data_IF_807402631603
#
_entry.id   IF_807402631603
#
_cell.length_a   1.000
_cell.length_b   1.000
_cell.length_c   1.000
_cell.angle_alpha   90.00
_cell.angle_beta   90.00
_cell.angle_gamma   90.00
#
_symmetry.space_group_name_H-M   'P 1'
#
loop_
_entity.id
_entity.type
_entity.pdbx_description
1 polymer ?
#
# COMPACT_ATOMS: atom_id res chain seq x y z
N UNK A 1 -40.66 -19.34 -1.47
CA UNK A 1 -40.04 -18.71 -1.89
C UNK A 1 -39.78 -18.23 -2.04
N UNK A 2 -40.29 -19.01 -1.75
CA UNK A 2 -39.88 -18.42 -1.98
C UNK A 2 -39.55 -18.27 -1.56
N UNK A 3 -40.18 -18.66 -1.55
CA UNK A 3 -39.47 -18.31 -1.06
C UNK A 3 -38.89 -18.31 -1.24
N UNK A 4 -38.63 -18.14 -0.93
CA UNK A 4 -38.21 -17.74 -1.09
C UNK A 4 -37.52 -17.53 -0.84
N UNK A 5 -38.12 -18.36 -0.94
CA UNK A 5 -37.36 -17.44 -0.94
C UNK A 5 -37.28 -17.78 -0.39
N UNK A 6 -36.45 -17.48 -0.38
CA UNK A 6 -36.03 -17.01 -0.49
C UNK A 6 -35.29 -17.15 0.10
N UNK A 7 -35.24 -17.59 -0.26
CA UNK A 7 -34.63 -16.85 -0.27
C UNK A 7 -34.60 -16.72 -0.42
N UNK A 8 -34.24 -17.00 0.15
CA UNK A 8 -33.67 -16.67 0.00
C UNK A 8 -33.32 -16.30 -0.06
N UNK A 9 -33.20 -16.60 0.01
CA UNK A 9 -32.73 -16.01 -0.15
C UNK A 9 -32.31 -15.40 0.26
N UNK A 10 -31.71 -15.82 0.03
CA UNK A 10 -31.29 -15.07 0.25
C UNK A 10 -30.83 -14.72 0.40
N UNK A 11 -31.30 -15.44 0.73
CA UNK A 11 -30.71 -14.37 0.63
C UNK A 11 -29.98 -14.13 0.29
N UNK A 12 -29.87 -13.91 0.73
CA UNK A 12 -29.73 -13.62 0.54
C UNK A 12 -29.28 -13.37 0.83
N UNK A 13 -28.89 -13.56 1.59
CA UNK A 13 -29.02 -12.34 1.91
C UNK A 13 -28.50 -12.57 2.15
N UNK A 14 -28.76 -12.49 2.88
CA UNK A 14 -28.18 -12.18 3.16
C UNK A 14 -27.96 -11.90 3.64
N UNK A 15 -27.59 -12.13 3.94
CA UNK A 15 -27.32 -12.15 4.70
C UNK A 15 -27.55 -11.71 4.97
N UNK A 16 -26.84 -11.67 5.41
CA UNK A 16 -26.77 -11.66 5.95
C UNK A 16 -26.80 -11.55 6.86
N UNK A 17 -26.75 -11.41 6.97
CA UNK A 17 -26.46 -11.48 7.25
C UNK A 17 -25.78 -11.24 7.88
N UNK A 18 -26.16 -11.02 8.54
CA UNK A 18 -25.65 -11.30 8.71
C UNK A 18 -25.13 -11.33 9.37
N UNK A 19 -25.17 -11.71 10.01
CA UNK A 19 -24.40 -11.76 10.49
C UNK A 19 -23.57 -11.71 10.29
N UNK A 20 -23.87 -12.29 11.26
CA UNK A 20 -22.92 -13.50 10.96
C UNK A 20 -21.53 -12.54 9.97
N UNK A 21 -21.94 -12.01 9.73
CA UNK A 21 -21.61 -11.34 9.08
C UNK A 21 -20.41 -10.29 9.21
N UNK A 22 -20.77 -9.71 10.75
CA UNK A 22 -19.86 -9.15 11.14
C UNK A 22 -18.43 -9.52 11.07
N UNK A 23 -18.37 -10.68 11.50
CA UNK A 23 -17.11 -11.74 11.76
C UNK A 23 -16.23 -11.26 10.55
N UNK A 24 -16.87 -11.83 9.70
CA UNK A 24 -16.82 -11.58 8.08
C UNK A 24 -16.08 -10.56 7.97
N UNK A 25 -16.56 -9.45 8.06
CA UNK A 25 -15.91 -8.21 7.72
C UNK A 25 -15.10 -8.06 8.31
N UNK A 26 -14.71 -7.97 9.40
CA UNK A 26 -14.02 -8.06 10.00
C UNK A 26 -12.15 -8.91 9.65
N UNK A 27 -12.37 -10.20 9.64
CA UNK A 27 -11.83 -10.63 8.64
C UNK A 27 -11.65 -10.28 7.47
N UNK A 28 -11.86 -9.79 6.67
CA UNK A 28 -11.90 -9.41 5.25
C UNK A 28 -11.19 -7.54 5.52
N UNK A 29 -11.10 -7.50 6.51
CA UNK A 29 -10.83 -6.29 7.10
C UNK A 29 -9.54 -5.79 5.73
N UNK A 30 -9.44 -4.86 5.24
CA UNK A 30 -8.76 -4.45 4.48
C UNK A 30 -6.88 -4.20 4.92
N UNK A 31 -6.59 -5.46 4.11
CA UNK A 31 -4.78 -5.08 5.55
C UNK A 31 -4.19 -3.94 4.63
N UNK A 32 -3.37 -3.15 5.01
CA UNK A 32 -2.83 -2.05 4.38
C UNK A 32 -2.08 -1.97 3.59
N UNK A 33 -1.41 -1.32 2.78
CA UNK A 33 -0.49 -1.98 1.82
C UNK A 33 0.96 -1.56 2.65
N UNK A 34 2.50 -1.98 2.25
CA UNK A 34 3.43 -2.43 3.07
C UNK A 34 4.60 -1.84 1.92
N UNK A 35 5.25 -1.07 2.52
CA UNK A 35 6.55 -0.81 1.16
C UNK A 35 7.69 -1.56 2.33
N UNK A 36 8.31 -2.05 0.93
CA UNK A 36 9.94 -2.39 2.04
C UNK A 36 10.91 -2.36 1.35
N UNK A 37 12.29 -1.95 2.09
CA UNK A 37 13.31 -1.52 1.73
C UNK A 37 14.28 -2.74 1.13
N UNK A 38 14.49 -2.77 -0.20
CA UNK A 38 15.13 -4.14 -0.50
C UNK A 38 16.89 -3.68 -1.25
N UNK A 39 17.02 -2.61 -1.43
CA UNK A 39 18.13 -2.17 -1.38
C UNK A 39 18.41 -1.19 -0.95
N UNK A 40 19.66 -0.83 -0.08
CA UNK A 40 20.17 0.81 -0.12
C UNK A 40 20.76 0.56 1.56
N UNK A 41 20.66 1.21 2.05
CA UNK A 41 21.50 1.64 3.38
C UNK A 41 20.60 0.66 4.50
N UNK A 42 19.00 1.01 4.31
CA UNK A 42 18.43 0.68 5.50
C UNK A 42 17.51 -0.34 5.03
N UNK A 43 18.65 -1.37 4.02
CA UNK A 43 17.74 -2.96 3.55
C UNK A 43 16.74 -3.39 4.80
N UNK A 44 15.83 -4.14 4.74
CA UNK A 44 14.88 -4.66 5.63
C UNK A 44 13.73 -3.59 6.28
N UNK A 45 13.52 -3.03 6.41
CA UNK A 45 13.11 -1.86 6.89
C UNK A 45 11.46 -2.40 6.15
N UNK A 46 10.68 -1.98 7.11
CA UNK A 46 9.40 -2.09 6.39
C UNK A 46 8.13 -1.08 6.85
N UNK A 47 7.55 -0.27 6.06
CA UNK A 47 6.14 0.49 6.69
C UNK A 47 5.34 0.24 5.92
N UNK A 48 4.26 0.40 6.85
CA UNK A 48 2.92 0.19 6.96
C UNK A 48 2.16 1.46 6.37
N UNK A 49 1.37 1.91 4.94
CA UNK A 49 0.77 2.27 4.94
C UNK A 49 -0.45 2.95 5.75
N UNK A 50 -0.58 3.76 6.27
CA UNK A 50 -1.81 3.98 7.11
C UNK A 50 -2.69 4.73 6.89
N UNK A 51 -1.71 6.14 6.35
CA UNK A 51 -2.39 7.39 6.30
C UNK A 51 -2.77 7.89 4.53
N UNK A 52 -3.75 8.69 4.62
CA UNK A 52 -4.32 9.15 3.47
C UNK A 52 -2.84 9.51 2.73
N UNK A 53 -1.86 9.97 3.29
CA UNK A 53 -0.50 10.19 2.62
C UNK A 53 0.38 10.32 3.16
N UNK A 54 1.43 9.94 2.46
CA UNK A 54 2.82 9.12 3.67
C UNK A 54 4.37 9.77 2.90
N UNK A 55 4.39 10.92 3.77
CA UNK A 55 5.58 11.24 3.53
C UNK A 55 7.04 10.63 3.12
N UNK A 56 8.22 11.35 2.21
CA UNK A 56 8.96 9.77 2.14
C UNK A 56 10.22 10.94 1.70
N UNK A 57 11.58 11.13 2.42
CA UNK A 57 12.49 11.87 2.20
C UNK A 57 13.60 11.62 3.32
N UNK A 58 14.74 12.41 3.04
CA UNK A 58 15.58 12.64 3.71
C UNK A 58 15.33 13.68 4.96
N UNK A 59 14.55 14.32 5.15
CA UNK A 59 14.18 15.11 6.64
C UNK A 59 13.69 13.86 6.94
N UNK A 60 14.47 13.49 8.91
CA UNK A 60 13.87 12.83 9.45
C UNK A 60 12.54 13.41 10.27
N UNK A 61 11.51 14.46 9.23
CA UNK A 61 10.30 14.36 9.78
C UNK A 61 9.30 13.33 8.62
N UNK A 62 10.13 13.14 7.80
CA UNK A 62 9.38 12.18 6.95
C UNK A 62 8.77 10.77 7.45
N UNK A 63 7.55 10.34 7.11
CA UNK A 63 7.14 8.76 7.67
C UNK A 63 8.32 8.09 7.15
N UNK A 64 8.22 8.32 5.85
CA UNK A 64 9.32 6.92 5.29
C UNK A 64 10.75 7.83 4.96
N UNK A 65 11.57 7.91 6.42
CA UNK A 65 12.85 8.53 6.28
C UNK A 65 14.10 7.65 5.87
N UNK A 66 14.29 8.30 4.41
CA UNK A 66 15.72 7.72 3.47
C UNK A 66 16.68 8.61 4.18
N UNK A 67 17.67 8.18 4.98
CA UNK A 67 18.89 8.71 5.40
C UNK A 67 20.15 8.37 4.11
N UNK A 68 19.62 9.62 3.20
CA UNK A 68 20.85 9.47 2.22
C UNK A 68 21.19 10.60 1.08
N UNK A 69 22.09 11.09 1.05
CA UNK A 69 22.54 12.26 0.48
C UNK A 69 21.93 12.37 -0.72
N UNK A 70 21.89 11.01 -1.34
CA UNK A 70 20.86 11.19 -2.92
C UNK A 70 19.31 11.41 -2.86
N UNK A 71 18.92 11.31 -1.56
CA UNK A 71 17.36 11.52 -1.44
C UNK A 71 17.11 13.04 -0.97
N UNK A 72 16.19 13.59 -1.57
CA UNK A 72 15.78 15.34 -1.76
C UNK A 72 15.31 14.96 -0.30
N UNK A 73 15.23 16.49 0.58
CA UNK A 73 14.97 16.57 1.96
C UNK A 73 13.09 15.51 1.91
N UNK A 74 12.48 16.42 0.71
CA UNK A 74 10.99 16.26 0.82
C UNK A 74 10.74 15.65 -0.59
N UNK A 75 11.03 14.23 -0.68
CA UNK A 75 11.22 13.60 -2.39
C UNK A 75 10.05 12.82 -2.99
N UNK A 76 9.41 12.75 -2.40
CA UNK A 76 7.97 12.00 -3.03
C UNK A 76 6.88 11.76 -1.67
N UNK A 77 5.54 11.43 -2.55
CA UNK A 77 4.59 11.53 -1.15
C UNK A 77 3.75 10.04 -1.53
N UNK A 78 3.06 9.29 -0.90
CA UNK A 78 2.46 8.27 -1.51
C UNK A 78 1.21 8.72 -1.35
N UNK A 79 0.60 8.86 -1.97
CA UNK A 79 -0.89 9.24 -1.55
C UNK A 79 -2.32 7.76 -1.72
N UNK A 80 -2.74 7.80 -1.04
CA UNK A 80 -4.10 6.06 -0.83
C UNK A 80 -5.14 6.94 -1.15
N UNK A 81 -6.44 6.37 -1.74
CA UNK A 81 -7.52 6.86 -2.17
C UNK A 81 -7.78 5.45 -2.05
N UNK A 82 -9.47 5.62 -2.17
CA UNK A 82 -10.49 4.37 -2.41
C UNK A 82 -10.16 3.88 -3.92
N UNK A 83 -9.57 4.86 -4.72
CA UNK A 83 -9.10 4.12 -5.99
C UNK A 83 -7.82 3.57 -6.58
N UNK A 84 -6.92 3.73 -5.33
CA UNK A 84 -5.46 2.91 -5.57
C UNK A 84 -4.63 3.94 -4.51
N UNK A 85 -3.41 3.18 -4.74
CA UNK A 85 -2.24 4.06 -4.17
C UNK A 85 -1.22 4.71 -5.25
N UNK A 86 -0.87 5.78 -5.00
CA UNK A 86 -0.20 6.55 -5.95
C UNK A 86 0.79 6.99 -5.69
N UNK A 87 2.19 7.43 -6.18
CA UNK A 87 3.53 7.74 -5.85
C UNK A 87 3.34 9.09 -6.77
N UNK A 88 3.74 10.68 -5.98
CA UNK A 88 3.95 11.55 -6.55
C UNK A 88 5.14 12.12 -6.32
N UNK A 89 6.61 12.21 -7.31
CA UNK A 89 7.63 13.13 -6.72
C UNK A 89 7.28 14.76 -6.61
N UNK A 90 8.02 14.83 -5.49
CA UNK A 90 8.20 16.64 -5.23
C UNK A 90 9.30 17.56 -5.59
N UNK A 91 9.37 16.96 -6.73
CA UNK A 91 10.46 17.63 -7.36
C UNK A 91 11.75 17.77 -6.98
N UNK A 92 11.90 16.44 -6.17
CA UNK A 92 13.37 15.84 -6.10
C UNK A 92 14.35 15.97 -7.41
N UNK A 93 15.55 15.93 -6.91
CA UNK A 93 16.64 16.47 -7.38
C UNK A 93 17.12 15.43 -8.27
N UNK A 94 16.86 13.89 -7.79
CA UNK A 94 17.33 13.00 -8.21
C UNK A 94 16.30 11.99 -9.15
N UNK A 95 14.92 12.58 -9.05
CA UNK A 95 14.15 11.44 -9.79
C UNK A 95 13.09 10.73 -8.43
N UNK A 96 11.89 9.95 -8.85
CA UNK A 96 11.72 9.06 -8.22
C UNK A 96 10.92 7.90 -9.47
N UNK A 97 11.38 6.86 -9.41
CA UNK A 97 11.49 5.74 -10.25
C UNK A 97 10.60 4.94 -10.23
N UNK A 98 9.79 4.46 -11.46
CA UNK A 98 8.70 3.24 -10.84
C UNK A 98 8.76 2.10 -11.72
N UNK A 99 9.43 0.90 -11.29
CA UNK A 99 9.28 0.16 -12.56
C UNK A 99 10.26 0.38 -13.77
N UNK A 100 11.25 0.98 -13.27
CA UNK A 100 12.29 1.41 -13.99
C UNK A 100 12.01 2.62 -15.22
N UNK A 101 11.10 3.14 -14.54
CA UNK A 101 10.69 4.82 -15.51
C UNK A 101 10.81 5.77 -14.35
N UNK A 102 11.18 6.98 -14.98
CA UNK A 102 11.35 8.39 -14.08
C UNK A 102 9.81 8.85 -14.21
N UNK A 103 9.00 9.00 -13.49
CA UNK A 103 7.77 9.69 -13.36
C UNK A 103 7.54 10.77 -12.34
N UNK A 104 6.74 11.53 -12.54
CA UNK A 104 6.17 13.01 -12.07
C UNK A 104 5.11 12.19 -11.15
N UNK A 105 4.40 11.16 -11.17
CA UNK A 105 3.43 10.63 -10.46
C UNK A 105 2.72 9.29 -11.47
N UNK A 106 2.85 8.45 -10.67
CA UNK A 106 2.72 6.82 -10.88
C UNK A 106 1.44 6.66 -9.42
N UNK A 107 0.77 5.06 -10.66
CA UNK A 107 -0.16 4.36 -9.80
C UNK A 107 0.83 3.18 -9.05
N UNK A 108 0.84 2.76 -8.00
CA UNK A 108 1.34 1.70 -8.02
C UNK A 108 0.50 0.20 -7.46
N UNK A 109 0.78 -0.79 -7.79
CA UNK A 109 0.35 -2.03 -7.86
C UNK A 109 1.44 -2.85 -7.13
N UNK A 110 0.57 -3.86 -6.96
CA UNK A 110 1.38 -4.79 -5.86
C UNK A 110 2.63 -5.54 -6.67
N UNK A 111 4.18 -5.25 -6.00
CA UNK A 111 5.42 -5.54 -6.69
C UNK A 111 5.99 -4.73 -7.41
N UNK A 112 4.76 -3.02 -7.30
CA UNK A 112 5.81 -2.32 -8.00
C UNK A 112 7.17 -1.90 -7.35
N UNK A 113 8.08 -1.66 -7.83
CA UNK A 113 9.81 -0.93 -7.30
C UNK A 113 9.49 0.32 -7.84
N UNK A 114 9.97 0.51 -6.61
CA UNK A 114 10.32 2.24 -6.30
C UNK A 114 11.48 2.48 -6.22
N UNK A 115 12.66 3.42 -7.26
CA UNK A 115 13.70 3.75 -6.56
C UNK A 115 13.88 5.36 -6.47
N UNK A 116 14.62 5.51 -5.39
CA UNK A 116 14.50 6.80 -5.02
C UNK A 116 15.86 6.47 -4.35
N UNK A 117 16.86 7.55 -5.26
CA UNK A 117 18.44 7.64 -4.68
C UNK A 117 19.14 6.35 -4.60
N UNK A 118 19.48 6.12 -3.80
CA UNK A 118 20.64 4.86 -3.94
C UNK A 118 19.56 3.53 -2.95
N UNK A 119 18.05 3.70 -2.92
CA UNK A 119 17.25 2.97 -2.56
C UNK A 119 16.53 2.07 -3.32
N UNK A 120 16.07 1.15 -3.10
CA UNK A 120 15.13 0.42 -3.67
C UNK A 120 13.70 0.12 -2.68
N UNK A 121 12.39 0.21 -3.03
CA UNK A 121 11.83 -0.06 -2.41
C UNK A 121 10.88 -0.29 -3.24
N UNK A 122 10.40 -1.57 -2.73
CA UNK A 122 8.98 -2.55 -3.02
C UNK A 122 7.56 -2.11 -2.32
N UNK A 123 6.86 -2.24 -2.88
CA UNK A 123 5.12 -2.13 -2.77
C UNK A 123 4.28 -3.04 -2.70
N UNK A 124 3.57 -3.25 -1.82
CA UNK A 124 2.99 -4.99 -1.16
C UNK A 124 1.89 -3.94 -1.09
N UNK A 125 0.32 -4.43 -1.80
CA UNK A 125 -0.83 -4.24 -1.75
C UNK A 125 -1.10 -4.67 -0.52
N UNK A 126 -1.11 -6.08 -0.22
CA UNK A 126 -2.05 -6.53 0.92
C UNK A 126 -0.68 -7.63 1.24
N UNK A 127 -1.04 -7.76 2.81
CA UNK A 127 0.41 -8.62 3.52
C UNK A 127 0.13 -9.93 2.95
N UNK A 128 1.11 -10.52 2.45
CA UNK A 128 1.08 -11.41 2.29
C UNK A 128 1.17 -13.18 2.82
N UNK A 129 1.25 -12.83 4.12
CA UNK A 129 0.97 -13.51 4.96
C UNK A 129 -0.30 -14.07 5.05
N UNK A 130 -0.93 -12.94 5.01
CA UNK A 130 -2.14 -13.43 5.28
C UNK A 130 -2.30 -14.58 4.11
N UNK A 131 -1.72 -14.76 3.78
CA UNK A 131 -2.22 -15.48 2.80
C UNK A 131 -1.88 -17.20 4.12
N UNK A 132 -1.43 -16.73 4.12
CA UNK A 132 -1.35 -17.76 4.26
C UNK A 132 -1.70 -18.30 4.83
N UNK A 133 -1.85 -18.77 5.32
CA UNK A 133 -1.76 -18.93 5.52
C UNK A 133 -2.36 -19.56 5.24
N UNK A 134 -2.36 -20.00 5.65
CA UNK A 134 -2.14 -20.18 5.26
C UNK A 134 -2.48 -21.05 5.19
N UNK A 135 -2.14 -21.56 5.74
CA UNK A 135 -2.31 -21.67 4.70
C UNK A 135 -2.07 -22.14 5.15
#
# INVERSE_FOLDING_TARGET
>A
MAGLGTDSTRVFRMPIDDATAPDLMKSTKIANPVISIIKGPQTGNTFEITAPETSVGRDPANTIFLNDMTVSRSHAKIVRTPLGTTIEDLGSLNGTWVDGAIVNSAPLHDGSSIQIGTFTLIYHESSPERIETGE
#
